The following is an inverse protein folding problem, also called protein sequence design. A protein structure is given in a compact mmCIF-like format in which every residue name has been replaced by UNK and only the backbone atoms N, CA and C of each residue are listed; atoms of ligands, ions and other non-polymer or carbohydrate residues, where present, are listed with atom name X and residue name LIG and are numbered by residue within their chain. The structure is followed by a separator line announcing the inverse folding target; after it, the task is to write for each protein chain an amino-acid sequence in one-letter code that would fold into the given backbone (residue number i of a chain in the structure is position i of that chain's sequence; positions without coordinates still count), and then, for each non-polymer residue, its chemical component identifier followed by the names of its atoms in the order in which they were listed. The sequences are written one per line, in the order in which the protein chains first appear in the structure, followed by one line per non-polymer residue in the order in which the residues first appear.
data_IF_101889324375
#
_entry.id   IF_101889324375
#
_cell.length_a   1.000
_cell.length_b   1.000
_cell.length_c   1.000
_cell.angle_alpha   90.00
_cell.angle_beta   90.00
_cell.angle_gamma   90.00
#
_symmetry.space_group_name_H-M   'P 1'
#
loop_
_entity.id
_entity.type
_entity.pdbx_description
1 polymer ?
#
# COMPACT_ATOMS: atom_id res chain seq x y z
N UNK A 1 2.25 23.82 -6.59
CA UNK A 1 2.97 22.15 -6.83
C UNK A 1 2.26 21.98 -8.29
N UNK A 2 3.01 21.32 -9.01
CA UNK A 2 2.44 21.02 -10.66
C UNK A 2 1.94 20.10 -10.69
N UNK A 3 0.50 19.59 -11.17
CA UNK A 3 -0.08 18.46 -10.92
C UNK A 3 1.15 17.16 -11.56
N UNK A 4 1.72 17.65 -12.72
CA UNK A 4 2.65 16.44 -13.18
C UNK A 4 4.06 16.56 -11.98
N UNK A 5 4.33 17.15 -11.17
CA UNK A 5 5.11 16.62 -10.49
C UNK A 5 4.57 15.92 -9.23
N UNK A 6 3.42 15.83 -9.02
CA UNK A 6 2.43 15.22 -7.97
C UNK A 6 2.26 13.58 -8.14
N UNK A 7 2.12 13.32 -9.72
CA UNK A 7 2.10 12.36 -10.85
C UNK A 7 3.05 11.61 -10.84
N UNK A 8 4.57 12.37 -11.32
CA UNK A 8 5.61 12.10 -11.25
C UNK A 8 6.46 10.81 -9.78
N UNK A 9 5.93 11.89 -8.54
CA UNK A 9 5.95 11.60 -6.92
C UNK A 9 5.15 9.74 -7.03
N UNK A 10 4.51 9.96 -7.41
CA UNK A 10 3.28 9.10 -7.24
C UNK A 10 3.54 7.77 -7.60
N UNK A 11 4.45 7.99 -9.34
CA UNK A 11 5.10 6.69 -9.78
C UNK A 11 5.98 6.13 -9.57
N UNK A 12 6.69 7.03 -8.55
CA UNK A 12 8.18 6.69 -7.78
C UNK A 12 8.09 6.40 -6.40
N UNK A 13 6.81 6.76 -5.65
CA UNK A 13 6.64 5.99 -4.45
C UNK A 13 6.86 4.52 -4.66
N UNK A 14 7.59 4.22 -3.43
CA UNK A 14 8.14 3.08 -3.18
C UNK A 14 7.89 2.68 -1.77
N UNK A 15 7.60 1.39 -1.17
CA UNK A 15 7.07 1.40 0.58
C UNK A 15 8.71 0.95 0.97
N UNK A 16 9.22 1.59 2.14
CA UNK A 16 10.49 0.99 2.32
C UNK A 16 10.41 0.09 3.54
N UNK A 17 11.66 -0.84 3.56
CA UNK A 17 11.66 -1.85 4.72
C UNK A 17 11.45 -1.37 6.06
N UNK A 18 11.73 -0.21 6.39
CA UNK A 18 11.64 0.16 8.15
C UNK A 18 9.97 1.07 7.95
N UNK A 19 9.32 1.49 6.77
CA UNK A 19 7.75 1.70 6.79
C UNK A 19 6.60 0.80 7.37
N UNK A 20 5.48 1.29 7.68
CA UNK A 20 4.46 0.75 8.03
C UNK A 20 3.41 0.97 6.98
N UNK A 21 2.35 -0.23 6.58
CA UNK A 21 1.94 -0.49 5.38
C UNK A 21 0.77 1.02 6.09
N UNK A 22 0.67 1.19 6.70
CA UNK A 22 0.11 2.65 7.42
C UNK A 22 0.48 3.77 6.90
N UNK A 23 1.61 3.57 7.63
CA UNK A 23 2.64 5.09 6.81
C UNK A 23 2.59 5.23 5.16
N UNK A 24 2.76 4.02 4.80
CA UNK A 24 3.33 4.30 3.22
C UNK A 24 1.69 4.67 2.61
N UNK A 25 0.80 4.01 3.11
CA UNK A 25 -0.86 3.90 2.38
C UNK A 25 -1.41 5.54 2.73
N UNK A 26 -0.78 6.12 3.69
CA UNK A 26 -1.66 7.61 4.65
C UNK A 26 -0.48 8.70 3.19
N UNK A 27 0.52 8.28 2.81
CA UNK A 27 1.52 9.14 2.13
C UNK A 27 1.03 9.22 0.63
N UNK A 28 0.38 8.03 -0.10
CA UNK A 28 -0.24 7.55 -1.25
C UNK A 28 -1.73 8.02 -1.12
N UNK A 29 -2.40 8.37 -0.19
CA UNK A 29 -3.75 8.83 -0.60
C UNK A 29 -3.26 10.49 -0.32
N UNK A 30 -2.64 11.16 0.49
CA UNK A 30 -2.52 12.49 0.78
C UNK A 30 -1.89 12.75 -1.08
N UNK A 31 -0.97 12.44 -1.36
CA UNK A 31 -0.38 12.59 -3.31
C UNK A 31 -1.78 12.66 -4.11
N UNK A 32 -2.67 11.55 -4.01
CA UNK A 32 -3.92 11.20 -4.86
C UNK A 32 -5.06 12.81 -3.98
N UNK A 33 -5.32 12.76 -2.77
CA UNK A 33 -5.65 13.97 -2.36
C UNK A 33 -5.30 15.54 -3.47
N UNK A 34 -4.11 15.30 -2.97
CA UNK A 34 -3.52 16.63 -3.63
C UNK A 34 -3.24 16.66 -5.50
N UNK A 35 -3.26 15.37 -6.07
CA UNK A 35 -3.74 15.71 -7.44
C UNK A 35 -5.24 15.86 -7.68
N UNK A 36 -6.30 15.43 -6.75
CA UNK A 36 -7.77 15.81 -7.20
C UNK A 36 -7.69 16.87 -6.66
N UNK A 37 -7.35 17.95 -5.84
CA UNK A 37 -7.71 19.02 -5.65
C UNK A 37 -7.06 19.91 -7.08
N UNK A 38 -6.01 19.40 -7.79
CA UNK A 38 -5.81 20.53 -8.58
C UNK A 38 -6.70 19.80 -10.25
N UNK A 39 -7.05 19.02 -10.00
CA UNK A 39 -8.20 18.32 -11.16
C UNK A 39 -7.99 17.06 -11.69
N UNK A 40 -7.13 16.56 -11.77
CA UNK A 40 -6.03 15.11 -11.70
C UNK A 40 -7.10 14.09 -10.88
N UNK A 41 -7.51 13.08 -10.79
CA UNK A 41 -8.20 12.39 -10.70
C UNK A 41 -6.93 10.77 -10.45
N UNK A 42 -6.50 10.23 -9.54
CA UNK A 42 -5.79 8.96 -9.47
C UNK A 42 -6.63 7.88 -8.48
N UNK A 43 -7.14 6.90 -9.70
CA UNK A 43 -8.52 6.70 -9.00
C UNK A 43 -7.97 5.27 -8.49
N UNK A 44 -9.36 5.15 -7.48
CA UNK A 44 -8.82 3.88 -7.00
C UNK A 44 -8.45 2.58 -7.10
N UNK A 45 -8.71 2.60 -8.45
CA UNK A 45 -8.03 1.17 -9.15
C UNK A 45 -6.33 1.38 -9.77
N UNK A 46 -5.67 2.64 -9.66
CA UNK A 46 -4.65 2.91 -10.23
C UNK A 46 -3.73 3.51 -8.36
N UNK A 47 -4.50 3.78 -7.55
CA UNK A 47 -3.74 3.37 -5.73
C UNK A 47 -4.22 1.75 -5.62
N UNK A 48 -4.71 1.27 -5.88
CA UNK A 48 -4.97 -0.52 -5.80
C UNK A 48 -3.57 -0.84 -6.09
N UNK A 49 -3.53 -0.81 -7.59
CA UNK A 49 -2.13 -1.13 -8.47
C UNK A 49 -0.83 -0.35 -8.08
N UNK A 50 -1.07 0.61 -7.73
CA UNK A 50 0.21 1.81 -7.21
C UNK A 50 0.85 0.64 -5.70
N UNK A 51 -0.43 0.25 -4.95
CA UNK A 51 0.17 -0.66 -3.47
C UNK A 51 0.86 -1.77 -4.15
N UNK A 52 -0.06 -2.84 -4.64
CA UNK A 52 0.68 -3.97 -4.93
C UNK A 52 2.34 -3.99 -6.29
N UNK A 53 2.65 -3.52 -6.35
CA UNK A 53 3.83 -3.08 -7.35
C UNK A 53 4.62 -2.35 -6.86
N UNK A 54 4.28 -1.82 -5.48
CA UNK A 54 5.46 -1.27 -4.38
C UNK A 54 5.49 -1.65 -3.10
N UNK A 55 5.31 -2.65 -2.74
CA UNK A 55 5.52 -3.43 -1.35
C UNK A 55 6.80 -4.13 -1.85
N UNK A 56 7.53 -4.48 -0.60
CA UNK A 56 8.59 -5.44 -0.77
C UNK A 56 8.23 -6.59 -0.67
N UNK A 57 9.08 -7.72 -0.98
CA UNK A 57 8.90 -9.01 -1.18
C UNK A 57 8.36 -9.53 0.21
N UNK A 58 8.31 -8.83 1.34
CA UNK A 58 7.54 -9.74 1.76
C UNK A 58 6.38 -9.56 2.18
N UNK A 59 5.56 -9.21 1.81
CA UNK A 59 4.07 -9.05 1.22
C UNK A 59 3.90 -9.52 -0.10
N UNK A 60 4.95 -10.53 -1.03
CA UNK A 60 4.40 -11.22 -2.17
C UNK A 60 3.31 -12.03 -1.77
N UNK A 61 3.19 -12.61 -0.83
CA UNK A 61 2.16 -13.91 -0.65
C UNK A 61 1.05 -13.51 -0.21
N UNK A 62 1.05 -11.90 0.23
CA UNK A 62 -0.21 -11.46 0.38
C UNK A 62 -1.11 -10.98 -0.30
N UNK A 63 -0.27 -10.22 -1.62
CA UNK A 63 -0.40 -9.77 -3.12
C UNK A 63 -1.06 -10.96 -3.85
N UNK A 64 0.00 -11.98 -4.04
CA UNK A 64 -0.40 -13.08 -4.75
C UNK A 64 -2.00 -13.98 -4.42
N UNK A 65 -2.05 -13.79 -2.84
CA UNK A 65 -3.05 -14.26 -2.42
C UNK A 65 -4.49 -13.20 -3.17
N UNK A 66 -4.14 -12.02 -2.72
CA UNK A 66 -5.00 -10.78 -2.88
C UNK A 66 -5.38 -10.99 -4.65
N UNK A 67 -4.73 -11.10 -5.57
CA UNK A 67 -4.82 -11.44 -6.89
C UNK A 67 -5.34 -12.36 -7.41
N UNK A 68 -5.11 -13.65 -6.35
CA UNK A 68 -6.01 -14.74 -6.77
C UNK A 68 -7.38 -14.96 -6.31
N UNK A 69 -7.73 -14.24 -5.33
CA UNK A 69 -8.90 -14.24 -4.54
C UNK A 69 -9.74 -13.31 -5.27
N UNK A 70 -9.37 -11.67 -5.75
CA UNK A 70 -10.28 -11.09 -5.77
C UNK A 70 -10.57 -10.26 -7.18
N UNK A 71 -11.19 -10.08 -8.21
CA UNK A 71 -11.14 -8.93 -8.88
C UNK A 71 -10.52 -7.91 -8.96
N UNK A 72 -9.47 -7.62 -9.04
CA UNK A 72 -8.33 -6.25 -8.92
C UNK A 72 -9.03 -5.47 -9.48
N UNK A 73 -10.34 -5.37 -10.84
CA UNK A 73 -11.06 -3.58 -10.77
C UNK A 73 -12.08 -4.17 -10.03
N UNK A 74 -12.55 -4.09 -8.95
CA UNK A 74 -13.76 -4.40 -7.83
C UNK A 74 -13.17 -3.87 -6.66
N UNK A 75 -11.87 -4.72 -6.14
CA UNK A 75 -11.28 -4.44 -4.84
C UNK A 75 -11.45 -3.03 -5.00
N UNK A 76 -11.41 -1.99 -3.28
CA UNK A 76 -11.51 -1.00 -2.83
C UNK A 76 -10.17 -0.94 -2.18
N UNK A 77 -9.30 0.07 -2.07
CA UNK A 77 -8.03 0.30 -0.73
C UNK A 77 -7.96 -0.08 0.28
N UNK A 78 -9.33 0.11 0.52
CA UNK A 78 -9.36 -0.12 1.76
C UNK A 78 -9.41 -1.60 2.41
N UNK A 79 -9.74 -2.28 1.95
CA UNK A 79 -9.67 -4.05 1.59
C UNK A 79 -8.29 -4.31 1.38
N UNK A 80 -7.75 -3.79 0.57
CA UNK A 80 -5.88 -4.30 0.20
C UNK A 80 -4.97 -3.77 1.55
N UNK A 81 -5.48 -2.46 2.24
CA UNK A 81 -4.76 -1.94 3.02
C UNK A 81 -4.88 -2.54 4.18
N UNK A 82 -6.21 -3.20 4.45
CA UNK A 82 -6.24 -3.89 5.73
C UNK A 82 -6.04 -5.27 5.75
N UNK A 83 -5.98 -5.99 4.57
CA UNK A 83 -5.41 -7.33 4.71
C UNK A 83 -3.61 -7.50 4.80
N UNK A 84 -3.13 -5.74 4.05
CA UNK A 84 -1.89 -6.00 4.30
C UNK A 84 -1.15 -5.66 5.73
N UNK A 85 -2.16 -4.71 6.71
CA UNK A 85 -2.02 -4.26 7.98
C UNK A 85 -2.31 -5.65 8.97
N UNK A 86 -3.00 -6.44 8.75
CA UNK A 86 -3.43 -7.84 9.37
C UNK A 86 -2.23 -8.69 9.27
N UNK A 87 -1.67 -8.45 7.97
CA UNK A 87 -0.44 -9.45 7.91
C UNK A 87 0.78 -9.20 8.62
N UNK A 88 0.47 -7.95 8.30
CA UNK A 88 2.00 -6.77 9.55
C UNK A 88 1.42 -6.95 11.09
N UNK A 89 0.66 -7.10 11.25
CA UNK A 89 0.41 -7.10 13.09
C UNK A 89 0.65 -8.75 13.08
N UNK A 90 0.58 -9.68 12.32
CA UNK A 90 0.67 -11.17 12.69
C UNK A 90 2.76 -11.36 12.25
N UNK A 91 3.06 -10.61 11.35
CA UNK A 91 4.39 -10.69 11.68
C UNK A 91 4.98 -10.15 12.70
N UNK A 92 4.30 -9.28 13.34
CA UNK A 92 5.10 -8.84 14.59
C UNK A 92 4.67 -9.73 15.58
N UNK A 93 3.70 -10.19 15.90
CA UNK A 93 3.52 -10.93 16.85
C UNK A 93 4.41 -12.17 17.00
N UNK A 94 4.81 -12.69 16.06
CA UNK A 94 5.55 -13.73 15.68
C UNK A 94 7.31 -13.57 16.05
N UNK A 95 7.47 -12.16 15.67
CA UNK A 95 8.89 -11.86 16.38
C UNK A 95 8.58 -11.42 17.40
N UNK A 96 7.99 -10.72 17.85
CA UNK A 96 7.63 -10.77 19.51
C UNK A 96 7.62 -11.57 20.45
N UNK A 97 7.25 -12.69 20.00
CA UNK A 97 7.17 -13.90 20.68
C UNK A 97 8.32 -14.93 21.04
N UNK A 98 9.16 -14.43 19.91
CA UNK A 98 10.53 -14.81 19.75
C UNK A 98 11.78 -14.29 20.76
N UNK A 99 11.03 -13.13 21.59
CA UNK A 99 12.63 -12.59 22.56
C UNK A 99 11.88 -12.59 23.99
N UNK A 100 10.84 -13.30 24.03
CA UNK A 100 10.99 -13.18 25.77
C UNK A 100 11.36 -15.09 26.14
N UNK A 101 12.02 -15.90 25.35
CA UNK A 101 11.92 -17.08 25.89
C UNK A 101 13.40 -17.56 25.87
N UNK A 102 14.56 -16.42 26.49
CA UNK A 102 15.84 -17.04 26.52
C UNK A 102 16.14 -16.09 28.29
#
# INVERSE_FOLDING_TARGET
MKVLNLVREFERMQMKDSESIKEYSDKLIEIANKARTLGTDLSDNRLVQKILVSLPERYEATIASLENTKDLSKIKVIEVVSALQAHEQRRLMRQEGSIEGH
#
